data_IF_876655447637
#
_entry.id   IF_876655447637
#
_cell.length_a   1.000
_cell.length_b   1.000
_cell.length_c   1.000
_cell.angle_alpha   90.00
_cell.angle_beta   90.00
_cell.angle_gamma   90.00
#
_symmetry.space_group_name_H-M   'P 1'
#
loop_
_entity.id
_entity.type
_entity.pdbx_description
1 polymer ?
#
# COMPACT_ATOMS: atom_id res chain seq x y z
N UNK A 1 6.88 32.05 -8.23
CA UNK A 1 5.90 31.48 -7.91
C UNK A 1 5.83 30.06 -8.36
N UNK A 2 5.77 29.93 -9.29
CA UNK A 2 6.02 28.41 -9.62
C UNK A 2 7.28 27.26 -9.05
N UNK A 3 8.49 28.18 -9.40
CA UNK A 3 9.31 27.19 -8.55
C UNK A 3 9.10 27.43 -7.49
N UNK A 4 9.11 28.47 -6.80
CA UNK A 4 8.85 28.18 -5.01
C UNK A 4 7.84 26.82 -4.88
N UNK A 5 6.43 27.00 -5.26
CA UNK A 5 5.79 25.84 -5.04
C UNK A 5 6.28 24.57 -5.57
N UNK A 6 7.11 24.17 -6.62
CA UNK A 6 7.74 23.05 -6.75
C UNK A 6 8.80 22.71 -6.10
N UNK A 7 9.75 23.44 -5.39
CA UNK A 7 10.49 22.94 -4.19
C UNK A 7 9.85 22.86 -3.33
N UNK A 8 8.81 23.62 -2.91
CA UNK A 8 7.77 23.27 -1.70
C UNK A 8 7.36 21.82 -1.77
N UNK A 9 6.91 21.71 -2.58
CA UNK A 9 6.38 20.33 -3.30
C UNK A 9 7.63 19.34 -2.89
N UNK A 10 8.88 19.48 -3.61
CA UNK A 10 9.47 18.26 -3.86
C UNK A 10 10.25 18.20 -2.02
N UNK A 11 10.11 19.63 -1.30
CA UNK A 11 10.83 19.03 0.17
C UNK A 11 9.65 18.40 0.85
N UNK A 12 8.36 18.59 0.66
CA UNK A 12 7.34 18.05 1.53
C UNK A 12 6.93 16.26 0.79
N UNK A 13 7.33 15.96 -0.11
CA UNK A 13 7.02 14.58 -0.64
C UNK A 13 8.63 13.92 -0.24
N UNK A 14 9.75 14.70 0.05
CA UNK A 14 10.82 13.92 0.31
C UNK A 14 10.74 13.56 2.01
N UNK A 15 10.51 14.50 2.86
CA UNK A 15 10.23 14.26 4.38
C UNK A 15 9.25 13.63 4.70
N UNK A 16 8.03 13.54 3.53
CA UNK A 16 6.71 12.38 3.53
C UNK A 16 7.62 10.80 3.15
N UNK A 17 8.53 11.00 2.21
CA UNK A 17 9.16 9.42 2.07
C UNK A 17 10.20 8.91 3.18
N UNK A 18 10.30 9.65 3.84
CA UNK A 18 10.87 9.43 4.92
C UNK A 18 10.05 8.40 5.99
N UNK A 19 8.70 9.16 6.07
CA UNK A 19 8.10 8.75 7.24
C UNK A 19 6.83 7.48 6.26
N UNK A 20 7.09 7.36 4.88
CA UNK A 20 6.44 6.64 4.36
C UNK A 20 7.43 5.19 4.17
N UNK A 21 8.83 5.22 4.25
CA UNK A 21 9.48 4.22 4.59
C UNK A 21 9.19 3.33 5.88
N UNK A 22 9.75 4.41 7.09
CA UNK A 22 9.20 3.94 8.30
C UNK A 22 7.83 3.13 8.18
N UNK A 23 6.78 3.80 7.23
CA UNK A 23 5.01 2.93 7.51
C UNK A 23 5.47 1.67 6.87
N UNK A 24 6.18 1.57 5.88
CA UNK A 24 6.77 0.52 4.75
C UNK A 24 7.07 -0.64 5.81
N UNK A 25 8.08 -0.30 6.33
CA UNK A 25 8.66 -1.44 7.67
C UNK A 25 7.99 -1.59 8.65
N UNK A 26 7.26 -0.96 9.13
CA UNK A 26 6.15 -1.62 10.12
C UNK A 26 5.00 -2.40 9.37
N UNK A 27 4.33 -2.29 7.93
CA UNK A 27 3.79 -2.79 7.81
C UNK A 27 4.63 -4.68 6.85
N UNK A 28 5.62 -4.30 6.55
CA UNK A 28 6.56 -5.27 6.35
C UNK A 28 6.91 -6.53 7.60
N UNK A 29 6.48 -5.76 8.64
CA UNK A 29 6.99 -7.08 9.91
C UNK A 29 5.21 -7.27 10.00
N UNK A 30 4.49 -6.90 9.95
CA UNK A 30 3.06 -7.14 10.15
C UNK A 30 2.94 -8.08 9.31
N UNK A 31 3.38 -7.98 7.79
CA UNK A 31 2.96 -9.23 6.98
C UNK A 31 3.70 -10.27 7.18
N UNK A 32 4.88 -10.35 7.50
CA UNK A 32 5.86 -11.16 7.97
C UNK A 32 4.89 -12.13 9.48
N UNK A 33 4.39 -11.32 10.08
CA UNK A 33 4.07 -11.86 11.12
C UNK A 33 2.54 -12.76 10.72
N UNK A 34 1.76 -11.92 10.18
CA UNK A 34 0.40 -12.87 9.23
C UNK A 34 0.79 -14.03 8.86
N UNK A 35 1.77 -14.05 8.14
CA UNK A 35 2.45 -15.37 7.43
C UNK A 35 2.52 -16.05 8.17
N UNK A 36 3.41 -16.01 9.60
CA UNK A 36 3.63 -16.84 10.08
C UNK A 36 2.53 -17.42 10.67
N UNK A 37 1.55 -16.55 11.59
CA UNK A 37 0.10 -17.04 11.88
C UNK A 37 -0.45 -17.83 10.71
N UNK A 38 -0.71 -17.55 9.76
CA UNK A 38 -1.33 -17.98 8.44
C UNK A 38 -0.70 -19.79 8.76
N UNK A 39 0.47 -19.92 8.61
CA UNK A 39 1.45 -21.16 8.51
C UNK A 39 1.38 -21.90 10.27
N UNK A 40 1.03 -21.46 11.12
CA UNK A 40 0.83 -22.01 12.35
C UNK A 40 -0.66 -22.40 12.35
N UNK A 41 -1.57 -21.92 11.76
CA UNK A 41 -2.88 -22.34 11.46
C UNK A 41 -3.13 -23.22 10.79
N UNK A 42 -2.63 -23.58 9.78
CA UNK A 42 -2.38 -24.36 8.46
C UNK A 42 -2.35 -25.99 9.54
N UNK A 43 -0.71 -25.43 9.94
CA UNK A 43 -0.59 -26.66 10.49
C UNK A 43 -1.19 -27.53 11.58
N UNK A 44 -2.10 -26.55 12.83
CA UNK A 44 -2.85 -26.95 13.72
C UNK A 44 -4.31 -27.77 13.37
N UNK A 45 -4.77 -26.92 11.81
CA UNK A 45 -6.13 -27.21 11.51
C UNK A 45 -6.07 -28.47 10.30
N UNK A 46 -5.12 -28.78 9.90
CA UNK A 46 -4.80 -29.56 8.50
C UNK A 46 -5.52 -29.15 7.71
N UNK A 47 -6.00 -27.67 7.21
CA UNK A 47 -6.83 -26.75 6.33
C UNK A 47 -5.91 -25.71 5.54
N UNK A 48 -6.32 -25.52 4.59
CA UNK A 48 -5.63 -24.88 3.55
C UNK A 48 -6.05 -23.46 3.99
N UNK A 49 -4.91 -22.42 5.09
CA UNK A 49 -5.44 -21.02 4.68
C UNK A 49 -5.14 -20.23 3.58
N UNK A 50 -6.02 -19.11 3.88
CA UNK A 50 -6.02 -18.71 2.57
C UNK A 50 -4.97 -16.91 3.14
N UNK A 51 -4.21 -17.34 2.26
CA UNK A 51 -3.22 -15.99 2.05
C UNK A 51 -3.12 -14.78 1.28
N UNK A 52 -4.09 -14.50 0.83
CA UNK A 52 -4.68 -13.31 0.20
C UNK A 52 -4.01 -11.71 0.87
N UNK A 53 -4.59 -11.90 2.17
CA UNK A 53 -4.41 -10.76 3.03
C UNK A 53 -2.43 -11.21 3.18
N UNK A 54 -2.06 -11.77 4.02
CA UNK A 54 -1.06 -11.81 4.33
C UNK A 54 0.38 -11.43 2.63
N UNK A 55 -0.48 -12.38 1.15
CA UNK A 55 0.50 -11.54 -0.07
C UNK A 55 -0.10 -10.28 -0.46
N UNK A 56 -1.34 -9.75 0.24
CA UNK A 56 -1.16 -8.41 -0.05
C UNK A 56 -0.68 -7.27 0.60
N UNK A 57 -0.49 -7.81 2.07
CA UNK A 57 0.32 -6.77 2.90
C UNK A 57 1.92 -6.96 2.48
N UNK A 58 2.08 -7.51 1.78
CA UNK A 58 3.76 -7.92 1.51
C UNK A 58 4.17 -6.90 0.64
N UNK A 59 3.27 -7.46 -0.77
CA UNK A 59 3.08 -6.54 -1.88
C UNK A 59 2.89 -5.45 -1.54
N UNK A 60 1.95 -4.82 -0.95
CA UNK A 60 2.02 -2.71 -0.60
C UNK A 60 2.94 -2.93 0.15
N UNK A 61 3.36 -3.84 1.34
CA UNK A 61 5.01 -2.86 1.93
C UNK A 61 5.93 -2.84 1.08
N UNK A 62 6.41 -3.74 0.08
CA UNK A 62 7.45 -3.65 -0.42
C UNK A 62 6.95 -2.24 -1.66
N UNK A 63 6.00 -2.14 -2.48
CA UNK A 63 5.75 -0.63 -3.03
C UNK A 63 5.48 0.17 -2.33
N UNK A 64 5.63 0.13 -1.00
CA UNK A 64 5.25 1.76 0.13
C UNK A 64 6.73 1.84 0.03
N UNK A 65 7.25 1.01 0.34
CA UNK A 65 9.05 1.00 1.05
C UNK A 65 9.74 1.59 -0.50
N UNK A 66 9.81 1.31 -2.04
CA UNK A 66 10.29 1.49 -2.91
C UNK A 66 9.56 3.13 -3.38
N UNK A 67 8.12 3.12 -3.48
CA UNK A 67 7.73 4.48 -3.28
C UNK A 67 8.42 5.46 -2.10
N UNK A 68 8.58 5.22 -1.28
CA UNK A 68 9.08 5.89 -0.14
C UNK A 68 10.48 6.44 -0.70
N UNK A 69 11.39 5.45 -0.73
CA UNK A 69 12.63 5.76 -1.00
C UNK A 69 12.32 6.26 -2.38
N UNK A 70 12.06 5.97 -3.46
CA UNK A 70 11.62 7.07 -4.45
C UNK A 70 11.08 8.41 -4.07
N UNK A 71 10.33 8.57 -3.51
CA UNK A 71 9.92 10.22 -2.62
C UNK A 71 11.21 10.57 -2.25
N UNK A 72 11.73 10.45 -1.39
CA UNK A 72 13.02 10.73 -0.16
C UNK A 72 14.57 11.24 -1.18
N UNK A 73 14.36 10.58 -2.15
CA UNK A 73 15.58 10.75 -3.36
C UNK A 73 15.11 11.93 -4.57
N UNK A 74 14.26 11.87 -4.18
CA UNK A 74 13.20 12.88 -5.21
C UNK A 74 13.12 11.96 -6.71
N UNK A 75 13.38 10.96 -6.74
CA UNK A 75 13.29 10.68 -8.27
C UNK A 75 11.88 10.40 -9.04
N UNK A 76 12.38 10.69 -10.43
CA UNK A 76 11.07 10.40 -11.53
C UNK A 76 10.32 9.07 -11.26
N UNK A 77 11.09 7.49 -11.11
CA UNK A 77 10.93 6.66 -11.27
C UNK A 77 9.97 5.97 -10.15
N UNK A 78 9.81 7.10 -9.16
CA UNK A 78 8.90 7.07 -8.12
C UNK A 78 7.04 6.77 -8.64
N UNK A 79 6.85 7.16 -9.78
CA UNK A 79 5.34 7.21 -10.14
C UNK A 79 5.07 5.59 -10.55
N UNK A 80 6.05 4.64 -10.74
CA UNK A 80 6.20 3.39 -11.12
C UNK A 80 5.76 2.15 -10.08
N UNK A 81 6.33 2.63 -8.92
CA UNK A 81 5.92 1.92 -7.41
C UNK A 81 4.45 2.08 -6.96
N UNK A 82 4.05 3.91 -7.16
CA UNK A 82 2.92 4.05 -6.68
C UNK A 82 1.86 3.96 -7.90
N UNK A 83 2.14 3.87 -8.89
CA UNK A 83 0.99 3.30 -9.41
C UNK A 83 0.30 2.01 -9.02
N UNK A 84 1.36 0.89 -9.40
CA UNK A 84 1.61 -0.06 -8.35
C UNK A 84 0.89 -0.63 -7.57
N UNK A 85 1.21 0.23 -6.44
CA UNK A 85 0.52 0.16 -5.10
C UNK A 85 -0.81 0.36 -5.24
N UNK A 86 -1.10 1.40 -5.72
CA UNK A 86 -2.78 1.60 -6.45
C UNK A 86 -3.36 1.02 -7.02
N UNK A 87 -2.58 0.13 -7.93
CA UNK A 87 -3.53 -0.94 -8.34
C UNK A 87 -3.44 -2.04 -7.95
N UNK A 88 -2.30 -2.28 -6.85
CA UNK A 88 -2.45 -3.75 -5.61
C UNK A 88 -3.70 -4.03 -5.02
N UNK A 89 -4.11 -2.32 -4.52
CA UNK A 89 -4.80 -2.02 -3.42
C UNK A 89 -6.37 -2.26 -4.62
N UNK A 90 -6.74 -1.88 -5.35
CA UNK A 90 -8.04 -1.69 -6.47
C UNK A 90 -8.03 -3.47 -6.60
N UNK A 91 -7.26 -4.55 -7.05
CA UNK A 91 -7.07 -5.62 -7.01
C UNK A 91 -7.69 -6.22 -5.95
N UNK A 92 -7.30 -5.98 -4.49
CA UNK A 92 -7.52 -6.02 -3.38
C UNK A 92 -9.03 -6.19 -3.19
N UNK A 93 -9.28 -4.78 -3.07
CA UNK A 93 -10.70 -4.37 -2.92
C UNK A 93 -11.52 -5.36 -4.02
N UNK A 94 -11.51 -5.21 -5.09
CA UNK A 94 -11.94 -5.73 -6.14
C UNK A 94 -12.58 -7.63 -5.51
N UNK A 95 -11.34 -8.03 -5.09
CA UNK A 95 -11.10 -9.38 -4.58
C UNK A 95 -12.46 -9.97 -3.52
N UNK A 96 -11.96 -8.66 -1.89
CA UNK A 96 -12.80 -8.75 -1.19
C UNK A 96 -14.39 -8.15 -1.54
N UNK A 97 -14.79 -7.45 -2.19
CA UNK A 97 -15.86 -7.50 -2.68
C UNK A 97 -16.91 -8.45 -3.50
N UNK A 98 -15.78 -9.59 -4.16
CA UNK A 98 -16.49 -10.36 -4.58
C UNK A 98 -16.97 -11.44 -4.05
N UNK A 99 -16.28 -11.28 -2.67
CA UNK A 99 -15.42 -12.40 -1.80
C UNK A 99 -17.02 -12.31 -0.56
N UNK A 100 -17.39 -10.62 -0.51
CA UNK A 100 -18.05 -10.36 0.28
C UNK A 100 -19.93 -10.79 -0.19
N UNK A 101 -19.73 -10.49 -1.45
CA UNK A 101 -20.83 -11.02 -2.36
C UNK A 101 -21.45 -12.13 -2.04
N UNK A 102 -20.11 -13.10 -2.62
CA UNK A 102 -20.30 -14.69 -2.52
C UNK A 102 -20.73 -15.07 -0.64
N UNK A 103 -20.49 -14.54 0.16
CA UNK A 103 -20.40 -14.87 1.91
C UNK A 103 -21.92 -15.53 2.03
N UNK A 104 -22.13 -16.47 2.20
CA UNK A 104 -22.96 -17.35 2.63
C UNK A 104 -23.52 -17.28 3.97
N UNK A 105 -22.67 -16.91 4.94
CA UNK A 105 -22.68 -16.50 6.41
C UNK A 105 -22.36 -15.17 7.02
N UNK A 106 -22.26 -14.77 8.09
CA UNK A 106 -21.82 -13.17 8.53
C UNK A 106 -20.68 -13.17 8.89
N UNK A 107 -19.80 -14.53 9.32
CA UNK A 107 -18.58 -14.76 9.30
C UNK A 107 -17.36 -14.50 8.10
N UNK A 108 -17.97 -15.14 7.41
CA UNK A 108 -17.49 -15.24 5.95
C UNK A 108 -17.73 -13.53 5.65
N UNK A 109 -18.75 -13.06 5.98
CA UNK A 109 -18.80 -11.32 5.66
C UNK A 109 -18.11 -10.16 5.92
N UNK A 110 -18.04 -10.79 7.60
CA UNK A 110 -17.14 -10.28 8.25
C UNK A 110 -15.58 -10.08 7.94
N UNK A 111 -15.42 -11.52 7.35
CA UNK A 111 -13.95 -11.89 7.02
C UNK A 111 -13.67 -10.88 5.74
N UNK A 112 -14.23 -10.89 4.56
CA UNK A 112 -14.32 -10.27 3.26
C UNK A 112 -14.69 -8.73 3.26
N UNK A 113 -15.09 -7.84 4.55
CA UNK A 113 -15.21 -6.65 4.72
C UNK A 113 -13.40 -6.13 4.71
N UNK A 114 -13.28 -4.91 4.01
CA UNK A 114 -12.03 -4.42 4.13
C UNK A 114 -12.02 -3.38 4.96
N UNK A 115 -10.68 -3.96 6.11
CA UNK A 115 -10.39 -2.80 7.07
C UNK A 115 -10.25 -1.19 6.92
N UNK A 116 -10.84 -0.26 7.62
CA UNK A 116 -10.26 0.72 7.20
C UNK A 116 -9.46 1.48 7.59
N UNK A 117 -8.33 0.89 8.25
CA UNK A 117 -7.12 0.43 8.01
C UNK A 117 -6.29 1.06 6.38
N UNK A 118 -7.42 -0.32 6.00
CA UNK A 118 -6.70 -0.42 4.29
C UNK A 118 -7.16 0.73 3.17
N UNK A 119 -8.41 1.00 3.62
CA UNK A 119 -9.43 2.01 2.79
C UNK A 119 -8.59 3.33 3.34
N UNK A 120 -8.00 3.82 4.34
CA UNK A 120 -7.53 5.21 4.66
C UNK A 120 -5.93 4.78 3.63
N UNK A 121 -4.70 3.85 4.11
CA UNK A 121 -3.88 3.29 2.97
C UNK A 121 -4.19 3.60 1.35
N UNK A 122 -5.16 4.19 1.13
CA UNK A 122 -5.59 3.51 -0.36
C UNK A 122 -5.83 5.43 -0.80
N UNK A 123 -6.13 6.08 -0.08
CA UNK A 123 -6.64 7.18 0.14
C UNK A 123 -5.34 8.31 -0.02
N UNK A 124 -4.48 7.50 1.08
CA UNK A 124 -2.85 8.39 1.23
C UNK A 124 -2.17 7.91 -0.05
N UNK A 125 -2.16 6.84 -0.64
CA UNK A 125 -1.33 6.54 -1.26
C UNK A 125 -2.09 7.64 -2.95
N UNK A 126 -3.56 7.20 -2.71
CA UNK A 126 -3.80 8.12 -4.30
C UNK A 126 -3.27 9.29 -4.29
N UNK A 127 -3.59 9.84 -2.90
CA UNK A 127 -2.85 11.69 -3.22
C UNK A 127 -1.38 11.49 -3.01
N UNK A 128 -0.86 10.81 -2.78
CA UNK A 128 0.73 11.30 -2.63
C UNK A 128 0.80 10.87 -4.10
N UNK A 129 0.19 9.70 -5.03
CA UNK A 129 0.69 9.33 -6.51
C UNK A 129 0.25 10.99 -7.25
N UNK A 130 -0.86 11.52 -6.41
CA UNK A 130 -1.39 12.58 -7.39
C UNK A 130 -0.30 13.34 -7.40
N UNK A 131 0.06 14.25 -6.14
CA UNK A 131 1.03 15.04 -5.56
C UNK A 131 3.02 14.84 -6.49
N UNK A 132 2.69 13.43 -6.34
CA UNK A 132 4.41 13.08 -7.12
C UNK A 132 4.34 13.03 -8.55
N UNK A 133 3.00 12.72 -9.31
CA UNK A 133 2.85 13.36 -10.63
C UNK A 133 3.23 14.54 -11.20
N UNK A 134 1.95 15.73 -10.25
CA UNK A 134 2.13 16.89 -10.23
C UNK A 134 3.50 17.78 -10.18
N UNK A 135 4.23 16.70 -9.09
CA UNK A 135 5.60 17.53 -9.03
C UNK A 135 6.76 16.92 -10.01
N UNK A 136 6.67 15.72 -10.35
CA UNK A 136 7.64 15.56 -11.58
C UNK A 136 7.25 16.19 -13.09
N UNK A 137 5.68 16.52 -13.03
CA UNK A 137 5.35 17.44 -14.46
C UNK A 137 5.52 18.71 -14.08
N UNK A 138 5.83 19.33 -13.20
CA UNK A 138 6.54 20.44 -12.47
C UNK A 138 8.02 20.85 -13.15
N UNK A 139 8.80 19.24 -12.61
CA UNK A 139 10.27 19.21 -12.78
C UNK A 139 11.21 19.15 -11.58
N UNK A 140 10.55 18.79 -10.43
CA UNK A 140 10.37 18.35 -9.27
C UNK A 140 11.22 17.32 -8.73
N UNK A 141 11.04 16.34 -9.44
CA UNK A 141 10.69 14.39 -9.64
C UNK A 141 12.24 14.29 -10.92
N UNK A 142 13.09 13.81 -10.78
CA UNK A 142 14.25 14.00 -11.65
C UNK A 142 14.47 11.98 -11.94
#
# INVERSE_FOLDING_TARGET
>A
MLTTFSTLLTWGLRLFGGFWLVGGLLALQKARQAYLIDNFLEALSNEKEDRLTSRFLLIGSLLTLFSGAGLLISTQWVLIPLALLVLSQLVYFRIKELRFQQATNDEERSDATVQPSTENAFIVSLVVAIAAFLCWRLGGLR
#
